data_IF_492242188810
#
_entry.id   IF_492242188810
#
_cell.length_a   1.000
_cell.length_b   1.000
_cell.length_c   1.000
_cell.angle_alpha   90.00
_cell.angle_beta   90.00
_cell.angle_gamma   90.00
#
_symmetry.space_group_name_H-M   'P 1'
#
loop_
_entity.id
_entity.type
_entity.pdbx_description
1 polymer ?
#
# COMPACT_ATOMS: atom_id res chain seq x y z
N UNK A 1 0.41 5.80 -62.39
CA UNK A 1 0.33 6.13 -60.62
C UNK A 1 0.19 4.84 -60.34
N UNK A 2 2.12 4.74 -59.58
CA UNK A 2 1.92 3.42 -58.92
C UNK A 2 2.23 3.94 -57.47
N UNK A 3 0.64 2.32 -56.83
CA UNK A 3 0.71 2.52 -55.69
C UNK A 3 2.14 1.79 -54.99
N UNK A 4 2.40 2.81 -53.93
CA UNK A 4 3.55 2.16 -52.74
C UNK A 4 3.08 0.97 -52.04
N UNK A 5 3.03 -0.66 -52.38
CA UNK A 5 2.26 -1.31 -51.17
C UNK A 5 3.62 -0.93 -50.09
N UNK A 6 3.15 -0.52 -49.15
CA UNK A 6 3.54 -0.58 -47.56
C UNK A 6 3.66 -1.92 -47.37
N UNK A 7 4.78 -2.05 -47.12
CA UNK A 7 5.55 -2.89 -46.69
C UNK A 7 4.79 -3.30 -45.12
N UNK A 8 3.64 -4.24 -44.54
CA UNK A 8 3.43 -4.55 -43.39
C UNK A 8 4.41 -4.98 -42.25
N UNK A 9 5.55 -5.61 -42.42
CA UNK A 9 6.95 -5.70 -41.45
C UNK A 9 7.19 -4.25 -41.30
N UNK A 10 7.33 -3.07 -42.13
CA UNK A 10 8.00 -1.84 -41.86
C UNK A 10 6.91 -1.18 -40.58
N UNK A 11 5.63 -1.31 -41.40
CA UNK A 11 4.66 -0.74 -40.22
C UNK A 11 4.49 -1.28 -39.00
N UNK A 12 4.57 -2.39 -39.21
CA UNK A 12 4.43 -2.75 -37.66
C UNK A 12 5.74 -2.57 -36.95
N UNK A 13 7.25 -2.81 -37.22
CA UNK A 13 8.47 -2.29 -36.76
C UNK A 13 8.30 -1.23 -35.98
N UNK A 14 7.55 -0.04 -37.23
CA UNK A 14 7.22 1.20 -36.70
C UNK A 14 5.89 1.68 -35.94
N UNK A 15 5.06 0.94 -35.79
CA UNK A 15 4.01 1.04 -34.38
C UNK A 15 4.56 0.53 -33.07
N UNK A 16 5.68 -0.46 -33.34
CA UNK A 16 6.27 -1.26 -32.21
C UNK A 16 7.10 -0.01 -31.44
N UNK A 17 7.74 0.45 -32.06
CA UNK A 17 8.71 1.27 -31.92
C UNK A 17 8.17 3.03 -31.04
N UNK A 18 6.36 3.24 -32.01
CA UNK A 18 6.11 4.80 -31.36
C UNK A 18 5.43 3.89 -29.82
N UNK A 19 5.06 2.45 -29.57
CA UNK A 19 4.80 2.21 -28.74
C UNK A 19 5.56 1.91 -27.59
N UNK A 20 6.80 1.78 -27.48
CA UNK A 20 7.48 2.04 -26.91
C UNK A 20 8.12 3.18 -26.72
N UNK A 21 8.17 4.20 -27.16
CA UNK A 21 8.55 5.64 -27.27
C UNK A 21 7.31 5.88 -26.20
N UNK A 22 6.01 5.47 -26.46
CA UNK A 22 5.02 5.98 -26.01
C UNK A 22 4.99 5.48 -23.77
N UNK A 23 5.50 4.01 -24.19
CA UNK A 23 5.54 3.59 -23.15
C UNK A 23 7.03 4.43 -22.13
N UNK A 24 7.85 4.74 -22.90
CA UNK A 24 9.28 5.27 -22.08
C UNK A 24 8.62 6.75 -21.68
N UNK A 25 7.64 7.37 -22.42
CA UNK A 25 7.50 8.99 -21.81
C UNK A 25 6.42 8.30 -20.01
N UNK A 26 5.42 7.07 -20.29
CA UNK A 26 4.76 7.31 -19.38
C UNK A 26 5.02 6.85 -18.15
N UNK A 27 5.11 7.31 -17.05
CA UNK A 27 5.21 6.82 -15.61
C UNK A 27 4.43 5.46 -15.45
N UNK A 28 3.25 4.89 -15.67
CA UNK A 28 2.51 4.24 -15.54
C UNK A 28 2.97 3.27 -16.57
N UNK A 29 3.72 2.88 -17.41
CA UNK A 29 3.55 2.14 -18.45
C UNK A 29 4.10 0.76 -17.96
N UNK A 30 5.19 0.98 -16.91
CA UNK A 30 5.61 -0.53 -16.71
C UNK A 30 5.08 -1.18 -15.85
N UNK A 31 4.28 -0.28 -14.83
CA UNK A 31 3.32 -1.26 -13.62
C UNK A 31 2.16 -1.40 -14.59
N UNK A 32 1.21 -0.89 -15.42
CA UNK A 32 0.88 -1.62 -16.33
C UNK A 32 0.67 -3.12 -16.84
N UNK A 33 1.82 -2.91 -17.92
CA UNK A 33 2.29 -3.90 -18.64
C UNK A 33 2.84 -5.17 -17.22
N UNK A 34 3.28 -5.33 -16.36
CA UNK A 34 3.20 -6.14 -15.36
C UNK A 34 1.90 -6.60 -14.70
N UNK A 35 1.30 -5.65 -14.66
CA UNK A 35 -0.01 -5.51 -13.70
C UNK A 35 -0.77 -6.63 -15.47
N UNK A 36 -0.82 -6.33 -16.45
CA UNK A 36 -1.63 -7.14 -17.64
C UNK A 36 -0.68 -8.66 -17.99
N UNK A 37 0.91 -8.53 -17.71
CA UNK A 37 0.92 -9.77 -17.80
C UNK A 37 1.01 -10.74 -16.66
N UNK A 38 1.33 -10.25 -15.25
CA UNK A 38 0.39 -11.17 -14.57
C UNK A 38 -0.61 -11.59 -14.84
N UNK A 39 -1.68 -11.40 -14.90
CA UNK A 39 -3.29 -11.22 -14.77
C UNK A 39 -3.62 -12.02 -16.18
N UNK A 40 -2.61 -11.45 -17.43
CA UNK A 40 -2.81 -13.12 -18.40
C UNK A 40 -2.83 -14.55 -18.01
N UNK A 41 -1.11 -14.37 -17.11
CA UNK A 41 -0.75 -15.86 -16.40
C UNK A 41 -1.77 -16.17 -15.72
N UNK A 42 -2.56 -15.86 -15.01
CA UNK A 42 -3.79 -15.82 -13.98
C UNK A 42 -4.81 -16.60 -14.75
N UNK A 43 -5.21 -15.78 -15.74
CA UNK A 43 -6.37 -16.20 -16.73
C UNK A 43 -6.15 -17.43 -17.59
N UNK A 44 -4.39 -17.37 -17.54
CA UNK A 44 -4.44 -19.00 -18.30
C UNK A 44 -4.60 -20.10 -17.49
N UNK A 45 -3.67 -19.83 -16.20
CA UNK A 45 -3.64 -20.74 -15.29
C UNK A 45 -5.13 -21.51 -14.68
N UNK A 46 -5.85 -20.53 -14.41
CA UNK A 46 -6.50 -20.30 -13.33
C UNK A 46 -7.99 -20.56 -13.90
N UNK A 47 -9.14 -21.68 -13.51
CA UNK A 47 -10.27 -21.64 -14.03
C UNK A 47 -11.31 -20.92 -13.28
N UNK A 48 -12.05 -20.12 -13.75
CA UNK A 48 -12.82 -18.62 -13.27
C UNK A 48 -12.14 -17.71 -12.80
N UNK A 49 -11.09 -17.83 -13.72
CA UNK A 49 -10.49 -16.69 -12.40
C UNK A 49 -10.92 -14.81 -13.12
N UNK A 50 -11.56 -15.17 -14.58
CA UNK A 50 -12.84 -14.54 -14.98
C UNK A 50 -14.22 -13.97 -14.32
N UNK A 51 -14.71 -14.54 -13.11
CA UNK A 51 -15.71 -14.47 -12.68
C UNK A 51 -15.74 -13.08 -11.90
N UNK A 52 -17.09 -12.49 -12.33
CA UNK A 52 -17.54 -11.31 -11.79
C UNK A 52 -17.41 -11.57 -9.68
N UNK A 53 -17.44 -12.38 -9.26
CA UNK A 53 -17.28 -12.83 -8.01
C UNK A 53 -16.01 -12.61 -7.72
N UNK A 54 -15.24 -13.24 -8.46
CA UNK A 54 -13.48 -13.60 -8.40
C UNK A 54 -12.91 -11.70 -8.45
N UNK A 55 -13.53 -11.04 -9.59
CA UNK A 55 -12.97 -9.83 -9.63
C UNK A 55 -13.51 -8.94 -8.12
N UNK A 56 -14.53 -9.20 -7.57
CA UNK A 56 -15.01 -8.41 -6.17
C UNK A 56 -14.12 -8.87 -5.59
N UNK A 57 -14.06 -10.33 -5.39
CA UNK A 57 -12.67 -10.76 -4.18
C UNK A 57 -11.35 -9.74 -4.07
N UNK A 58 -10.96 -9.83 -5.51
CA UNK A 58 -9.74 -9.19 -5.26
C UNK A 58 -9.88 -7.85 -5.12
N UNK A 59 -10.66 -6.81 -5.51
CA UNK A 59 -10.51 -5.65 -5.32
C UNK A 59 -11.04 -5.32 -3.56
N UNK A 60 -11.93 -6.19 -2.77
CA UNK A 60 -12.02 -6.33 -1.19
C UNK A 60 -10.75 -6.77 -0.65
N UNK A 61 -9.79 -7.92 -1.42
CA UNK A 61 -8.66 -8.24 -0.74
C UNK A 61 -7.37 -7.00 -0.77
N UNK A 62 -7.48 -6.57 -2.39
CA UNK A 62 -6.40 -5.77 -2.72
C UNK A 62 -6.87 -3.98 -1.52
N UNK A 63 -7.77 -4.00 -1.25
CA UNK A 63 -8.19 -2.80 -0.48
C UNK A 63 -7.18 -2.69 0.41
N UNK A 64 -7.36 -3.40 1.66
CA UNK A 64 -6.33 -3.51 2.96
C UNK A 64 -5.28 -2.84 2.95
N UNK A 65 -4.55 -3.82 1.69
CA UNK A 65 -2.97 -3.61 1.52
C UNK A 65 -2.88 -2.24 0.61
N UNK A 66 -3.88 -1.81 -0.16
CA UNK A 66 -3.83 -0.64 -0.96
C UNK A 66 -3.96 1.14 -0.01
N UNK A 67 -4.90 0.59 0.96
CA UNK A 67 -4.69 1.69 2.17
C UNK A 67 -3.71 1.87 3.18
N UNK A 68 -2.74 0.72 3.27
CA UNK A 68 -1.53 0.54 4.13
C UNK A 68 -0.33 1.38 2.67
N UNK A 69 -0.58 0.71 1.43
CA UNK A 69 0.66 1.42 0.87
C UNK A 69 0.70 3.07 0.32
N UNK A 70 -0.47 3.22 0.45
CA UNK A 70 -0.69 4.61 0.55
C UNK A 70 0.37 5.57 1.33
N UNK A 71 -0.13 5.33 2.77
CA UNK A 71 0.92 5.79 3.63
C UNK A 71 2.62 5.28 3.50
N UNK A 72 2.71 3.75 3.05
CA UNK A 72 3.72 3.76 2.82
C UNK A 72 4.41 4.22 1.03
N UNK A 73 4.07 4.50 0.28
CA UNK A 73 4.27 5.74 -0.60
C UNK A 73 4.76 6.71 -0.17
N UNK A 74 4.02 7.64 1.00
CA UNK A 74 4.54 8.71 1.15
C UNK A 74 5.63 8.94 1.73
N UNK A 75 6.06 7.85 2.56
CA UNK A 75 7.46 7.40 3.77
C UNK A 75 8.53 7.08 2.55
N UNK A 76 8.14 5.95 1.35
CA UNK A 76 9.51 5.64 0.34
C UNK A 76 9.14 7.14 -0.35
N UNK A 77 8.56 7.85 -0.66
CA UNK A 77 8.87 9.18 -0.90
C UNK A 77 9.92 10.43 -0.67
N UNK A 78 10.08 10.21 0.79
CA UNK A 78 10.70 11.26 1.03
C UNK A 78 12.32 10.45 1.83
N UNK A 79 12.19 9.47 1.11
CA UNK A 79 13.14 7.79 1.67
C UNK A 79 13.27 7.25 2.49
N UNK A 80 12.18 7.58 3.40
CA UNK A 80 12.45 6.60 4.52
C UNK A 80 11.32 5.16 4.41
N UNK A 81 10.96 4.35 5.37
CA UNK A 81 10.27 3.25 5.30
C UNK A 81 10.01 2.65 6.45
N UNK A 82 8.84 2.82 6.30
CA UNK A 82 7.98 2.50 7.68
C UNK A 82 7.81 0.70 7.63
N UNK A 83 8.07 0.38 8.91
CA UNK A 83 8.09 -1.20 8.85
C UNK A 83 7.07 -1.69 10.09
N UNK A 84 6.83 -0.70 10.66
CA UNK A 84 5.43 -0.51 11.67
C UNK A 84 4.25 -1.18 11.17
N UNK A 85 3.84 -0.79 9.82
CA UNK A 85 2.68 -0.87 9.29
C UNK A 85 1.69 -1.76 9.50
N UNK A 86 2.28 -3.14 9.53
CA UNK A 86 1.46 -4.61 9.94
C UNK A 86 0.98 -4.44 11.69
N UNK A 87 2.15 -3.91 12.46
CA UNK A 87 1.45 -4.10 13.72
C UNK A 87 0.57 -3.35 14.41
N UNK A 88 0.65 -1.71 14.00
CA UNK A 88 -0.22 -0.96 14.12
C UNK A 88 -1.51 -1.00 13.43
N UNK A 89 -1.76 -1.41 11.82
CA UNK A 89 -2.59 -1.98 12.17
C UNK A 89 -3.28 -2.93 13.03
N UNK A 90 -2.53 -4.41 13.39
CA UNK A 90 -2.99 -5.14 14.15
C UNK A 90 -3.74 -4.34 15.43
N UNK A 91 -2.96 -3.74 15.75
CA UNK A 91 -3.00 -2.96 17.30
C UNK A 91 -4.43 -2.34 17.63
N UNK A 92 -4.36 -1.09 16.46
CA UNK A 92 -5.26 -0.79 16.08
C UNK A 92 -6.67 -1.18 16.19
N UNK A 93 -6.86 -2.13 15.00
CA UNK A 93 -7.98 -2.83 15.05
C UNK A 93 -8.49 -3.73 16.46
N UNK A 94 -7.25 -4.24 17.01
CA UNK A 94 -7.77 -5.30 18.58
C UNK A 94 -7.97 -4.02 19.45
N UNK A 95 -7.59 -3.08 19.51
CA UNK A 95 -8.03 -1.91 20.32
C UNK A 95 -9.07 -1.97 19.84
N UNK A 96 -9.71 -1.71 19.33
CA UNK A 96 -10.97 -1.39 18.60
C UNK A 96 -12.19 -1.87 19.00
N UNK A 97 -11.85 -3.11 18.50
CA UNK A 97 -12.18 -4.79 19.08
C UNK A 97 -12.49 -4.50 20.72
N UNK A 98 -11.60 -4.34 21.13
CA UNK A 98 -11.69 -5.05 22.81
C UNK A 98 -12.23 -3.60 23.28
N UNK A 99 -12.32 -2.27 22.95
CA UNK A 99 -13.20 -1.09 23.31
C UNK A 99 -14.48 -1.50 22.90
N UNK A 100 -15.36 -1.60 22.09
CA UNK A 100 -16.68 -2.50 21.52
C UNK A 100 -16.90 -3.51 22.20
N UNK A 101 -16.13 -4.61 22.39
CA UNK A 101 -16.77 -5.58 23.46
C UNK A 101 -17.07 -5.61 24.88
N UNK A 102 -16.09 -4.17 25.40
CA UNK A 102 -16.31 -3.73 26.56
C UNK A 102 -17.69 -2.52 26.27
N UNK A 103 -18.38 -2.38 25.85
CA UNK A 103 -19.60 -1.71 25.85
C UNK A 103 -19.06 -0.25 24.99
N UNK A 104 -18.16 -0.37 24.02
CA UNK A 104 -18.16 1.29 24.13
C UNK A 104 -18.63 1.41 22.67
N UNK A 105 -19.51 2.47 22.35
CA UNK A 105 -20.48 2.51 21.01
C UNK A 105 -19.15 2.32 19.59
N UNK A 106 -19.75 1.89 18.37
CA UNK A 106 -18.18 1.82 17.32
C UNK A 106 -18.02 3.49 16.72
N UNK A 107 -19.30 4.43 17.35
CA UNK A 107 -19.18 5.78 16.87
C UNK A 107 -17.69 6.72 17.90
N UNK A 108 -17.63 5.96 19.18
CA UNK A 108 -16.42 6.58 20.13
C UNK A 108 -14.75 5.55 19.87
N UNK A 109 -15.21 4.15 19.82
CA UNK A 109 -14.07 3.27 19.81
C UNK A 109 -13.56 3.46 18.37
N UNK A 110 -13.81 3.59 17.37
CA UNK A 110 -13.21 3.98 15.91
C UNK A 110 -12.82 5.17 15.63
N UNK A 111 -13.12 6.54 15.91
CA UNK A 111 -11.84 7.53 16.23
C UNK A 111 -10.83 7.25 16.85
N UNK A 112 -10.91 6.62 18.30
CA UNK A 112 -10.11 6.27 19.51
C UNK A 112 -8.86 5.33 18.47
N UNK A 113 -9.35 4.50 17.75
CA UNK A 113 -8.52 3.11 17.47
C UNK A 113 -7.76 4.01 16.06
N UNK A 114 -8.36 5.12 15.09
CA UNK A 114 -7.77 5.94 14.71
C UNK A 114 -6.62 6.60 15.15
N UNK A 115 -7.04 7.24 16.44
CA UNK A 115 -6.14 7.81 17.07
C UNK A 115 -5.21 7.25 17.95
N UNK A 116 -5.16 6.16 17.97
CA UNK A 116 -3.62 4.93 17.93
C UNK A 116 -2.94 4.97 16.88
N UNK A 117 -3.32 5.09 15.80
CA UNK A 117 -2.17 4.94 14.67
C UNK A 117 -1.34 6.29 14.16
N UNK A 118 -2.69 7.33 14.78
CA UNK A 118 -2.27 8.65 14.56
C UNK A 118 -0.82 8.84 15.96
N UNK A 119 -1.26 8.48 16.79
CA UNK A 119 -0.02 8.55 18.11
C UNK A 119 1.12 7.48 17.66
N UNK A 120 0.66 6.67 17.23
CA UNK A 120 2.06 5.48 16.61
C UNK A 120 2.89 6.47 15.51
N UNK A 121 2.51 7.36 14.70
CA UNK A 121 2.63 7.85 13.27
C UNK A 121 3.49 9.34 14.06
N UNK A 122 2.89 9.72 14.65
CA UNK A 122 3.57 10.90 15.95
C UNK A 122 4.91 10.69 16.04
N UNK A 123 5.14 9.39 16.83
CA UNK A 123 5.68 9.13 17.79
C UNK A 123 7.14 8.14 16.62
N UNK A 124 7.22 7.59 15.44
CA UNK A 124 7.81 7.27 14.38
C UNK A 124 8.43 8.73 13.83
N UNK A 125 7.50 9.90 13.49
CA UNK A 125 7.70 10.70 12.20
C UNK A 125 8.62 11.85 13.97
N UNK A 126 8.52 12.00 15.17
CA UNK A 126 9.34 12.51 15.75
C UNK A 126 10.27 12.23 16.04
N UNK A 127 10.45 10.43 16.12
CA UNK A 127 12.15 10.40 16.64
C UNK A 127 13.00 10.52 14.62
N UNK A 128 12.32 9.73 13.97
CA UNK A 128 12.53 10.18 12.72
C UNK A 128 13.02 11.48 12.20
N UNK A 129 12.13 12.39 12.45
CA UNK A 129 12.29 13.75 11.89
C UNK A 129 12.80 14.94 12.43
N UNK A 130 12.92 14.80 13.85
CA UNK A 130 13.57 15.59 15.11
C UNK A 130 14.83 15.22 15.72
N UNK A 131 14.65 13.77 16.34
CA UNK A 131 16.04 12.68 16.85
C UNK A 131 16.91 12.19 15.75
N UNK A 132 16.27 12.53 14.29
CA UNK A 132 17.39 12.51 13.72
C UNK A 132 17.61 10.82 13.55
N UNK A 133 16.82 9.95 13.44
CA UNK A 133 17.15 8.14 13.90
C UNK A 133 16.86 7.91 12.25
N UNK A 134 17.67 6.67 12.14
CA UNK A 134 17.48 6.41 11.07
C UNK A 134 16.00 5.40 10.69
N UNK A 135 14.93 5.82 9.76
CA UNK A 135 13.75 5.73 10.06
C UNK A 135 13.23 4.12 9.70
N UNK A 136 14.22 2.72 9.58
CA UNK A 136 14.17 1.72 9.34
C UNK A 136 14.22 1.51 10.85
N UNK A 137 15.19 1.50 11.56
CA UNK A 137 15.72 1.54 13.19
C UNK A 137 14.20 1.97 14.02
N UNK A 138 13.69 3.24 13.60
CA UNK A 138 12.74 3.52 14.52
C UNK A 138 11.48 2.62 14.16
N UNK A 139 10.73 2.74 12.93
CA UNK A 139 9.87 1.80 12.78
C UNK A 139 9.63 -0.05 13.00
N UNK A 140 11.07 -0.42 13.00
CA UNK A 140 11.52 -1.85 13.20
C UNK A 140 11.00 -1.82 14.88
N UNK A 141 11.46 -0.95 15.39
CA UNK A 141 11.12 -0.90 17.02
C UNK A 141 9.72 -0.93 17.54
N UNK A 142 9.14 -0.18 16.96
CA UNK A 142 8.02 0.63 17.05
C UNK A 142 6.77 -0.86 16.69
N UNK A 143 7.26 -1.50 15.27
CA UNK A 143 6.62 -2.53 14.83
C UNK A 143 6.60 -3.69 16.66
N UNK A 144 7.53 -4.03 16.90
CA UNK A 144 7.84 -4.94 17.76
C UNK A 144 6.51 -4.31 19.14
N UNK A 145 6.89 -3.14 19.84
CA UNK A 145 6.07 -2.07 20.82
C UNK A 145 4.63 -2.23 20.20
N UNK A 146 4.36 -2.17 19.18
CA UNK A 146 2.55 -2.11 18.51
C UNK A 146 2.41 -3.70 19.00
N UNK A 147 3.06 -4.53 18.44
CA UNK A 147 3.05 -5.94 18.23
C UNK A 147 2.72 -6.52 19.74
N UNK A 148 3.77 -6.10 20.44
CA UNK A 148 3.70 -6.47 22.09
C UNK A 148 2.52 -6.17 22.82
N UNK A 149 2.28 -4.65 22.58
CA UNK A 149 0.94 -4.17 23.22
C UNK A 149 -0.18 -4.92 22.79
N UNK A 150 -0.52 -5.39 21.24
CA UNK A 150 -1.61 -5.81 20.89
C UNK A 150 -1.97 -7.07 21.48
N UNK A 151 -0.49 -8.09 21.54
CA UNK A 151 -0.28 -9.51 22.41
C UNK A 151 -0.73 -9.44 24.05
N UNK A 152 0.16 -8.13 24.34
CA UNK A 152 -0.04 -8.67 26.06
C UNK A 152 -1.99 -8.08 26.59
N UNK A 153 -2.54 -7.05 25.20
CA UNK A 153 -3.93 -6.37 25.17
C UNK A 153 -5.03 -7.46 25.33
N UNK A 154 -4.51 -8.62 24.52
CA UNK A 154 -5.30 -9.97 24.14
C UNK A 154 -5.19 -11.09 24.30
N UNK A 155 -4.18 -11.01 25.34
CA UNK A 155 -3.28 -12.21 25.76
C UNK A 155 -3.19 -13.24 25.25
N UNK A 156 -2.76 -12.90 23.48
CA UNK A 156 -2.71 -13.58 22.43
C UNK A 156 -3.51 -14.11 21.63
N UNK A 157 -5.09 -13.92 22.03
CA UNK A 157 -5.94 -14.38 21.37
C UNK A 157 -7.30 -13.17 21.02
N UNK A 158 -7.62 -13.97 19.68
CA UNK A 158 -8.53 -13.40 18.85
C UNK A 158 -9.62 -12.23 19.87
N UNK A 159 -10.15 -11.23 19.56
CA UNK A 159 -11.11 -10.41 20.31
C UNK A 159 -12.66 -10.76 19.46
N UNK A 160 -13.29 -11.23 19.73
CA UNK A 160 -14.51 -11.74 19.03
C UNK A 160 -16.06 -10.87 19.47
N UNK A 161 -17.58 -11.01 18.85
CA UNK A 161 -18.15 -10.63 19.73
C UNK A 161 -18.58 -8.98 19.50
N UNK A 162 -18.46 -8.33 17.95
CA UNK A 162 -18.24 -7.31 18.04
C UNK A 162 -19.86 -7.06 17.17
N UNK A 163 -20.20 -5.71 17.88
CA UNK A 163 -21.43 -5.55 17.45
C UNK A 163 -21.48 -5.33 16.03
N UNK A 164 -23.00 -5.89 15.19
CA UNK A 164 -23.29 -6.10 13.97
C UNK A 164 -23.08 -4.64 12.92
N UNK A 165 -23.76 -3.70 13.61
CA UNK A 165 -23.37 -2.31 13.08
C UNK A 165 -21.73 -2.15 12.50
N UNK A 166 -20.43 -2.74 12.88
CA UNK A 166 -19.42 -2.35 12.87
C UNK A 166 -19.08 -3.26 11.61
N UNK A 167 -19.88 -4.25 11.10
CA UNK A 167 -19.92 -5.40 9.90
C UNK A 167 -19.94 -4.13 8.66
N UNK A 168 -20.32 -2.94 8.93
CA UNK A 168 -20.10 -2.24 8.06
C UNK A 168 -19.30 -1.84 7.01
N UNK A 169 -18.38 -1.45 8.17
CA UNK A 169 -16.96 -1.02 7.17
C UNK A 169 -16.13 -2.57 6.58
N UNK A 170 -16.72 -3.18 7.06
CA UNK A 170 -15.61 -4.95 6.21
C UNK A 170 -16.42 -5.39 5.49
N UNK A 171 -17.77 -5.10 5.40
CA UNK A 171 -18.85 -6.32 4.71
C UNK A 171 -19.84 -5.82 3.83
N UNK A 172 -20.06 -4.59 4.32
CA UNK A 172 -21.48 -3.46 3.66
C UNK A 172 -21.39 -2.97 2.64
N UNK A 173 -22.26 -3.01 1.87
CA UNK A 173 -22.08 -2.36 0.43
C UNK A 173 -22.86 -0.85 0.20
N UNK A 174 -22.49 0.15 -0.80
CA UNK A 174 -22.93 0.87 -0.96
C UNK A 174 -23.32 0.70 -2.43
N UNK A 175 -25.06 1.25 -3.24
CA UNK A 175 -25.05 0.66 -4.35
C UNK A 175 -24.16 -0.46 -4.58
N UNK A 176 -24.05 -1.75 -4.17
CA UNK A 176 -23.78 -2.70 -5.03
C UNK A 176 -21.91 -2.98 -4.93
N UNK A 177 -21.29 -1.69 -4.53
CA UNK A 177 -20.04 -1.57 -4.21
C UNK A 177 -19.11 -1.99 -3.25
N UNK A 178 -18.89 -2.89 -2.76
CA UNK A 178 -18.29 -2.81 -1.10
C UNK A 178 -17.62 -1.82 -0.84
N UNK A 179 -17.91 -1.43 0.73
CA UNK A 179 -17.07 -0.57 1.71
C UNK A 179 -15.59 -0.32 1.34
N UNK A 180 -15.11 -1.76 1.78
CA UNK A 180 -13.37 -1.40 1.86
C UNK A 180 -12.97 -0.90 0.23
N UNK A 181 -14.14 -0.95 -0.80
CA UNK A 181 -13.46 -0.69 -2.19
C UNK A 181 -13.57 1.03 -2.02
N UNK A 182 -14.95 1.02 -1.52
CA UNK A 182 -15.08 2.35 -1.71
C UNK A 182 -14.21 3.34 -0.88
N UNK A 183 -13.47 2.74 0.55
CA UNK A 183 -13.27 3.53 1.41
C UNK A 183 -11.66 3.68 0.85
N UNK A 184 -11.04 2.62 -0.05
CA UNK A 184 -9.77 2.53 -0.47
C UNK A 184 -10.06 3.59 -1.89
N UNK A 185 -10.77 3.91 -2.69
CA UNK A 185 -10.59 4.89 -3.54
C UNK A 185 -11.03 6.38 -3.21
N UNK A 186 -11.87 6.21 -1.98
CA UNK A 186 -11.59 7.45 -1.28
C UNK A 186 -10.44 8.06 -1.12
N UNK A 187 -9.55 7.21 -0.34
CA UNK A 187 -8.20 7.59 0.05
C UNK A 187 -7.19 7.56 -0.83
N UNK A 188 -7.63 6.98 -1.75
CA UNK A 188 -6.38 7.16 -3.23
C UNK A 188 -6.87 8.56 -3.72
N UNK A 189 -7.89 9.15 -3.88
CA UNK A 189 -8.33 10.41 -4.24
C UNK A 189 -7.60 11.36 -3.72
N UNK A 190 -8.09 10.81 -2.24
CA UNK A 190 -7.06 12.59 -1.41
C UNK A 190 -5.54 11.65 -1.32
N UNK A 191 -5.22 11.18 -1.23
CA UNK A 191 -3.96 10.83 -1.23
C UNK A 191 -3.04 11.50 -3.10
N UNK A 192 -3.77 11.48 -3.80
CA UNK A 192 -3.44 12.04 -5.47
C UNK A 192 -3.26 13.29 -4.81
N UNK A 193 -4.59 14.05 -4.54
CA UNK A 193 -4.75 15.47 -4.55
C UNK A 193 -3.66 16.04 -3.81
N UNK A 194 -2.97 15.40 -2.63
CA UNK A 194 -2.48 15.88 -1.50
C UNK A 194 -0.94 15.71 -2.32
N UNK A 195 -0.52 14.48 -2.94
CA UNK A 195 0.87 14.38 -3.30
C UNK A 195 1.20 15.09 -4.99
N UNK A 196 0.00 15.29 -5.83
CA UNK A 196 0.28 16.42 -7.18
C UNK A 196 -0.50 17.62 -7.23
N UNK A 197 -1.62 17.78 -6.39
CA UNK A 197 -2.04 18.92 -6.52
C UNK A 197 -1.67 19.97 -4.97
N UNK A 198 -0.83 19.22 -4.47
CA UNK A 198 -0.90 20.24 -2.81
C UNK A 198 0.80 20.82 -2.84
N UNK A 199 0.88 22.01 -2.23
CA UNK A 199 2.82 22.56 -1.83
C UNK A 199 3.11 21.01 -1.10
N UNK A 200 2.47 20.99 0.01
CA UNK A 200 2.93 19.30 0.92
C UNK A 200 3.19 18.48 -0.06
N UNK A 201 2.65 17.71 -1.01
CA UNK A 201 3.37 17.01 -2.05
C UNK A 201 4.48 17.23 -2.80
N UNK A 202 4.92 18.68 -3.28
CA UNK A 202 5.47 18.93 -4.01
C UNK A 202 6.77 18.72 -2.91
N UNK A 203 6.91 19.18 -1.39
CA UNK A 203 7.83 19.54 -0.49
C UNK A 203 7.84 17.86 -0.43
N UNK A 204 7.25 16.81 -0.65
CA UNK A 204 7.26 15.08 -0.18
C UNK A 204 8.49 14.67 -1.09
N UNK A 205 8.33 15.04 -2.58
CA UNK A 205 9.51 14.97 -3.46
C UNK A 205 10.32 15.49 -3.55
N UNK A 206 10.52 16.74 -3.11
CA UNK A 206 11.83 17.70 -3.00
C UNK A 206 12.35 17.01 -1.88
N UNK A 207 12.15 16.45 -0.42
CA UNK A 207 12.57 15.65 0.67
C UNK A 207 13.57 14.67 -0.02
N UNK A 208 12.56 13.65 -0.40
CA UNK A 208 13.33 12.50 -0.86
C UNK A 208 14.15 12.59 -2.57
N UNK A 209 14.11 13.81 -3.33
CA UNK A 209 15.29 14.28 -4.37
C UNK A 209 16.52 14.45 -3.47
N UNK A 210 16.47 15.61 -2.94
CA UNK A 210 17.90 15.81 -1.94
C UNK A 210 17.16 16.57 -0.63
N UNK A 211 17.56 16.16 0.43
CA UNK A 211 16.76 16.51 1.86
C UNK A 211 17.70 17.50 2.09
N UNK A 212 18.75 17.63 2.05
CA UNK A 212 19.89 19.05 2.03
C UNK A 212 19.59 20.27 1.10
N UNK A 213 19.46 20.34 -0.15
CA UNK A 213 18.91 20.78 -0.79
C UNK A 213 17.58 21.79 -0.19
N UNK A 214 16.45 21.11 -0.08
CA UNK A 214 15.63 21.54 0.15
C UNK A 214 15.18 22.10 1.36
N UNK A 215 15.89 21.48 2.49
CA UNK A 215 16.66 22.46 3.63
C UNK A 215 17.08 23.65 3.52
N UNK A 216 18.09 23.71 2.77
CA UNK A 216 18.81 24.66 2.52
C UNK A 216 17.83 25.86 1.92
N UNK A 217 16.80 25.65 0.98
CA UNK A 217 15.77 25.95 0.77
C UNK A 217 14.82 26.66 1.25
N UNK A 218 14.49 26.81 2.84
CA UNK A 218 13.60 27.14 3.62
C UNK A 218 13.27 26.46 4.28
N UNK A 219 12.64 24.94 3.96
CA UNK A 219 11.33 24.26 3.66
C UNK A 219 12.38 23.38 5.46
N UNK A 220 10.98 23.37 6.09
CA UNK A 220 10.93 22.67 7.58
C UNK A 220 10.75 21.22 7.20
N UNK A 221 11.94 20.50 6.78
CA UNK A 221 12.06 19.28 6.41
C UNK A 221 11.10 18.25 7.32
N UNK A 222 11.68 18.66 8.86
CA UNK A 222 11.26 17.69 9.83
C UNK A 222 9.44 17.95 9.89
N UNK A 223 8.68 18.90 9.77
CA UNK A 223 7.21 18.86 9.53
C UNK A 223 6.99 17.71 8.67
N UNK A 224 6.97 18.40 7.38
CA UNK A 224 6.66 16.85 6.95
C UNK A 224 7.37 15.48 7.24
N UNK A 225 8.09 15.01 7.12
CA UNK A 225 8.32 14.02 7.68
C UNK A 225 7.93 13.52 8.66
N UNK A 226 7.50 14.41 9.78
CA UNK A 226 6.52 13.88 10.76
C UNK A 226 5.34 14.14 10.22
N UNK A 227 4.72 14.49 9.26
CA UNK A 227 3.22 14.48 8.95
C UNK A 227 3.05 13.14 8.00
N UNK A 228 4.23 12.93 6.71
CA UNK A 228 4.63 11.57 6.24
C UNK A 228 3.96 10.39 7.27
N UNK A 229 5.18 10.37 8.33
CA UNK A 229 4.57 9.07 9.64
C UNK A 229 3.59 9.14 9.81
N UNK A 230 2.97 10.15 10.63
CA UNK A 230 1.41 10.40 11.05
C UNK A 230 0.22 10.04 9.98
N UNK A 231 0.62 10.47 8.66
CA UNK A 231 -0.35 9.44 7.58
C UNK A 231 -0.34 8.08 7.29
N UNK A 232 1.28 7.96 7.46
CA UNK A 232 1.41 6.14 7.63
C UNK A 232 0.87 5.66 8.22
N UNK A 233 0.81 5.71 9.66
CA UNK A 233 0.23 5.11 10.95
C UNK A 233 -0.94 5.37 10.65
N UNK A 234 -1.74 6.09 10.37
CA UNK A 234 -3.37 6.72 10.44
C UNK A 234 -4.27 5.59 9.20
N UNK A 235 -3.48 5.58 7.90
CA UNK A 235 -3.70 4.45 6.80
C UNK A 235 -3.34 3.22 7.59
N UNK A 236 -2.27 2.78 7.85
CA UNK A 236 -2.92 1.35 8.96
C UNK A 236 -3.93 1.31 9.83
N UNK A 237 -3.82 2.05 10.53
CA UNK A 237 -5.20 2.16 11.92
C UNK A 237 -6.76 2.40 10.88
N UNK A 238 -6.41 2.87 9.86
CA UNK A 238 -7.65 3.11 9.10
C UNK A 238 -7.56 1.26 8.15
N UNK A 239 -6.51 0.68 7.50
CA UNK A 239 -6.65 -0.62 7.38
C UNK A 239 -6.71 -1.71 8.25
N UNK A 240 -6.84 -1.16 9.73
CA UNK A 240 -6.86 -2.10 10.68
C UNK A 240 -8.81 -2.05 11.17
N UNK A 241 -9.49 -0.86 10.92
CA UNK A 241 -10.63 -0.90 11.18
C UNK A 241 -11.58 -1.69 10.61
N UNK A 242 -10.80 -1.59 9.07
CA UNK A 242 -11.47 -2.12 7.79
C UNK A 242 -11.51 -3.95 7.79
N UNK A 243 -10.02 -4.14 8.54
CA UNK A 243 -9.63 -5.42 8.63
C UNK A 243 -10.91 -6.12 9.46
N UNK A 244 -10.49 -5.38 10.75
CA UNK A 244 -11.11 -6.07 11.76
C UNK A 244 -12.96 -6.12 11.62
N UNK A 245 -13.07 -5.37 10.77
CA UNK A 245 -14.57 -5.33 10.52
C UNK A 245 -15.19 -6.37 9.30
N UNK A 246 -14.36 -6.91 8.83
CA UNK A 246 -14.34 -7.59 7.88
C UNK A 246 -14.19 -9.24 8.75
N UNK A 247 -13.36 -9.49 9.07
CA UNK A 247 -13.32 -10.61 9.68
C UNK A 247 -14.26 -10.69 11.24
N UNK A 248 -15.16 -9.68 11.77
CA UNK A 248 -15.94 -9.55 12.89
C UNK A 248 -15.32 -9.95 14.11
N UNK A 249 -13.71 -9.69 14.26
CA UNK A 249 -12.83 -9.94 15.28
C UNK A 249 -11.69 -9.02 15.05
N UNK A 250 -10.65 -8.43 16.61
CA UNK A 250 -9.96 -7.80 16.53
C UNK A 250 -8.36 -9.39 16.46
N UNK A 251 -7.46 -9.45 15.52
CA UNK A 251 -6.73 -9.88 15.36
C UNK A 251 -5.18 -9.21 15.85
N UNK A 252 -5.03 -9.81 16.69
CA UNK A 252 -3.62 -9.54 17.51
C UNK A 252 -2.30 -9.66 16.14
N UNK A 253 -2.04 -10.92 15.63
CA UNK A 253 -1.56 -11.71 15.19
C UNK A 253 -1.74 -11.21 13.31
N UNK A 254 -2.40 -10.42 13.12
CA UNK A 254 -3.16 -9.60 11.75
C UNK A 254 -1.79 -8.48 11.50
N UNK A 255 -1.68 -8.83 10.06
CA UNK A 255 -0.64 -7.49 9.30
C UNK A 255 0.57 -8.60 9.22
N UNK A 256 1.48 -9.69 9.44
CA UNK A 256 2.22 -10.19 9.26
C UNK A 256 2.74 -10.33 7.89
N UNK A 257 3.98 -9.63 8.25
CA UNK A 257 4.24 -9.73 6.37
C UNK A 257 3.72 -8.64 5.24
N UNK A 258 2.60 -7.51 5.99
CA UNK A 258 1.86 -6.77 5.40
C UNK A 258 2.93 -5.35 4.66
N UNK A 259 3.84 -5.40 5.51
CA UNK A 259 4.85 -4.03 5.34
C UNK A 259 5.56 -4.53 3.98
N UNK A 260 5.65 -5.98 3.85
CA UNK A 260 6.44 -6.28 2.56
C UNK A 260 5.65 -6.48 1.11
N UNK A 261 4.26 -6.49 1.47
CA UNK A 261 3.44 -5.95 0.28
C UNK A 261 3.25 -5.29 0.10
N UNK A 262 3.07 -4.14 1.50
CA UNK A 262 2.93 -2.70 0.88
C UNK A 262 4.35 -2.02 0.41
N UNK A 263 5.59 -2.30 0.76
CA UNK A 263 7.09 -1.99 0.26
C UNK A 263 6.77 -2.44 -1.47
N UNK A 264 6.21 -3.79 -1.70
CA UNK A 264 6.25 -4.74 -3.48
C UNK A 264 5.63 -3.63 -4.10
N UNK A 265 4.12 -3.21 -3.50
CA UNK A 265 2.85 -2.82 -3.71
C UNK A 265 3.89 -1.37 -4.86
N UNK A 266 4.66 -0.48 -3.98
CA UNK A 266 4.70 0.77 -4.26
C UNK A 266 6.20 0.79 -5.11
N UNK A 267 7.10 0.03 -5.07
CA UNK A 267 8.31 -0.11 -5.91
C UNK A 267 7.59 -0.69 -7.02
N UNK A 268 7.17 -1.76 -7.38
CA UNK A 268 6.49 -2.77 -8.24
C UNK A 268 5.51 -1.36 -9.36
N UNK A 269 4.96 -0.31 -8.88
CA UNK A 269 4.46 0.46 -8.73
C UNK A 269 5.11 1.53 -9.11
N UNK A 270 6.60 1.62 -9.40
CA UNK A 270 7.33 2.14 -10.43
C UNK A 270 7.56 3.41 -9.06
N UNK A 271 7.63 3.24 -7.83
CA UNK A 271 7.73 4.63 -6.95
C UNK A 271 9.56 3.99 -6.35
N UNK A 272 10.48 4.88 -6.33
CA UNK A 272 11.95 4.55 -5.63
C UNK A 272 12.04 4.66 -4.67
N UNK A 273 12.43 3.20 -4.71
CA UNK A 273 13.33 2.84 -3.17
C UNK A 273 13.83 4.24 -2.39
N UNK A 274 14.53 5.13 -3.17
CA UNK A 274 15.84 6.20 -2.76
C UNK A 274 15.15 7.40 -2.64
N UNK A 275 13.47 7.56 -2.84
CA UNK A 275 13.12 8.60 -2.86
C UNK A 275 12.93 9.50 -3.98
N UNK A 276 12.23 10.63 -3.74
CA UNK A 276 11.85 11.81 -4.75
C UNK A 276 11.02 11.37 -5.80
N UNK A 277 11.22 10.20 -6.33
CA UNK A 277 10.18 9.64 -7.50
C UNK A 277 9.13 8.94 -7.55
N UNK A 278 8.61 8.77 -8.06
CA UNK A 278 6.75 7.91 -7.72
C UNK A 278 6.19 8.12 -7.74
N UNK A 279 4.57 7.66 -7.89
CA UNK A 279 3.42 8.41 -7.82
C UNK A 279 2.52 7.01 -6.98
N UNK A 280 1.31 7.64 -6.74
CA UNK A 280 0.40 6.93 -5.68
C UNK A 280 -0.42 6.25 -6.93
N UNK A 281 -1.19 6.46 -7.88
CA UNK A 281 -1.79 5.64 -9.11
C UNK A 281 -0.59 4.75 -9.34
N UNK A 282 0.32 4.32 -9.49
CA UNK A 282 1.65 3.72 -9.73
C UNK A 282 1.66 2.70 -8.63
N UNK A 283 1.23 2.98 -7.87
CA UNK A 283 0.74 2.28 -6.37
C UNK A 283 0.02 1.56 -6.16
N UNK A 284 -1.53 2.14 -6.63
CA UNK A 284 -3.00 1.16 -6.93
C UNK A 284 -2.36 -0.05 -7.72
N UNK A 285 -2.21 0.86 -8.86
CA UNK A 285 -1.59 -0.40 -10.25
C UNK A 285 -0.73 -1.85 -9.13
N UNK A 286 0.52 -1.12 -8.48
CA UNK A 286 1.48 -2.28 -8.09
C UNK A 286 1.09 -3.14 -7.30
N UNK A 287 -0.76 -2.19 -5.84
CA UNK A 287 -1.41 -3.30 -5.07
C UNK A 287 -2.23 -4.31 -5.89
N UNK A 288 -2.94 -3.81 -7.37
CA UNK A 288 -3.76 -4.97 -7.69
C UNK A 288 -3.32 -5.80 -8.45
N UNK A 289 -1.98 -5.66 -9.02
CA UNK A 289 -0.77 -6.67 -9.53
C UNK A 289 -0.70 -7.89 -8.05
N UNK A 290 0.15 -7.21 -7.27
CA UNK A 290 -0.22 -8.21 -6.05
C UNK A 290 -1.38 -8.83 -5.02
N UNK A 291 -2.80 -8.37 -5.47
CA UNK A 291 -3.69 -8.74 -5.54
C UNK A 291 -4.18 -10.02 -6.44
N UNK A 292 -3.64 -9.73 -7.48
CA UNK A 292 -3.94 -10.37 -8.57
C UNK A 292 -3.52 -11.92 -8.57
N UNK A 293 -2.02 -11.59 -7.96
CA UNK A 293 -0.93 -13.01 -8.20
C UNK A 293 -1.37 -13.49 -6.70
N UNK A 294 -1.82 -12.99 -5.86
CA UNK A 294 -1.58 -13.86 -4.45
C UNK A 294 -3.21 -14.51 -4.81
N UNK A 295 -4.09 -13.66 -5.34
CA UNK A 295 -5.83 -14.56 -4.99
C UNK A 295 -5.71 -15.49 -6.64
N UNK A 296 -4.94 -15.34 -8.00
CA UNK A 296 -4.28 -16.43 -8.19
C UNK A 296 -3.39 -17.86 -7.33
N UNK A 297 -2.86 -17.40 -7.08
CA UNK A 297 -1.73 -18.45 -6.17
C UNK A 297 -2.88 -19.00 -5.01
N UNK A 298 -4.16 -18.33 -4.66
CA UNK A 298 -4.63 -18.91 -3.52
C UNK A 298 -6.14 -20.35 -4.58
N UNK A 299 -6.12 -19.76 -5.71
CA UNK A 299 -6.84 -20.37 -6.55
C UNK A 299 -6.27 -21.22 -6.74
N UNK A 300 -4.70 -21.49 -7.25
CA UNK A 300 -4.11 -22.46 -7.72
C UNK A 300 -4.08 -23.56 -6.46
N UNK A 301 -4.55 -23.28 -5.23
CA UNK A 301 -4.27 -24.24 -4.03
C UNK A 301 -2.52 -24.31 -3.25
N UNK A 302 -1.83 -23.11 -3.98
CA UNK A 302 -0.31 -22.69 -3.45
C UNK A 302 -0.69 -22.45 -1.72
N UNK A 303 0.46 -23.26 -0.77
CA UNK A 303 0.24 -22.52 0.58
C UNK A 303 1.11 -21.42 0.37
N UNK A 304 0.36 -20.81 1.55
CA UNK A 304 0.61 -19.69 1.93
C UNK A 304 2.42 -19.18 2.18
N UNK A 305 3.24 -20.18 2.67
CA UNK A 305 4.45 -20.33 2.78
C UNK A 305 5.33 -19.98 1.56
N UNK A 306 4.74 -20.84 0.39
CA UNK A 306 5.03 -20.61 -1.19
C UNK A 306 5.08 -19.16 -1.55
N UNK A 307 4.03 -18.85 -1.33
CA UNK A 307 3.32 -17.61 -1.66
C UNK A 307 4.38 -16.09 -1.26
N UNK A 308 4.89 -16.23 -0.33
CA UNK A 308 5.51 -15.48 0.87
C UNK A 308 7.04 -15.74 0.23
N UNK A 309 7.98 -16.88 -0.67
CA UNK A 309 9.08 -16.99 -0.85
C UNK A 309 8.81 -16.42 -2.42
N UNK A 310 7.79 -16.87 -3.11
CA UNK A 310 7.55 -15.82 -4.77
C UNK A 310 7.30 -14.75 -4.07
N UNK A 311 6.61 -14.04 -3.08
CA UNK A 311 6.56 -12.36 -2.86
C UNK A 311 8.38 -11.93 -2.66
N UNK A 312 8.73 -12.52 -1.86
CA UNK A 312 10.62 -12.30 -1.68
C UNK A 312 11.07 -12.13 -2.32
N UNK A 313 11.03 -13.13 -3.38
CA UNK A 313 11.77 -12.83 -5.14
C UNK A 313 11.26 -11.64 -6.06
N UNK A 314 10.10 -11.94 -5.68
CA UNK A 314 9.38 -10.74 -6.79
C UNK A 314 10.19 -9.58 -6.48
N UNK A 315 9.86 -9.05 -5.08
CA UNK A 315 10.53 -7.26 -4.37
C UNK A 315 11.65 -7.84 -4.89
N UNK A 316 12.59 -8.27 -4.88
CA UNK A 316 14.22 -8.81 -5.19
C UNK A 316 14.88 -8.30 -6.60
N UNK A 317 13.51 -9.31 -7.23
CA UNK A 317 13.80 -8.62 -9.08
C UNK A 317 13.55 -6.93 -9.26
N UNK A 318 12.10 -6.77 -8.78
CA UNK A 318 11.40 -5.08 -9.20
C UNK A 318 12.91 -4.02 -8.33
N UNK A 319 13.41 -4.54 -7.09
CA UNK A 319 14.03 -3.91 -7.08
C UNK A 319 15.72 -3.67 -7.94
N UNK A 320 16.08 -4.73 -8.44
CA UNK A 320 17.02 -5.07 -8.95
C UNK A 320 17.25 -4.11 -10.12
N UNK A 321 15.87 -4.53 -10.52
CA UNK A 321 15.51 -3.80 -12.14
C UNK A 321 15.71 -2.09 -11.99
N UNK A 322 15.18 -1.52 -10.69
CA UNK A 322 14.89 -0.65 -10.93
C UNK A 322 16.42 0.06 -9.91
N UNK A 323 17.25 -0.53 -10.17
CA UNK A 323 18.57 0.07 -9.96
C UNK A 323 19.33 0.30 -10.96
N UNK A 324 19.45 -0.93 -11.58
CA UNK A 324 19.62 -0.67 -13.39
C UNK A 324 19.20 0.40 -13.91
N UNK A 325 18.01 0.83 -14.02
CA UNK A 325 17.82 2.33 -14.45
C UNK A 325 18.07 3.64 -14.19
N UNK A 326 18.70 3.63 -12.55
CA UNK A 326 19.54 4.23 -12.14
C UNK A 326 21.07 4.48 -13.15
N UNK A 327 21.95 3.82 -13.01
CA UNK A 327 22.51 3.81 -13.82
C UNK A 327 22.84 3.91 -14.98
N UNK A 328 21.59 4.09 -15.66
CA UNK A 328 21.61 4.73 -17.57
C UNK A 328 20.91 5.63 -17.67
N UNK A 329 20.75 6.50 -16.38
CA UNK A 329 20.69 8.24 -16.22
C UNK A 329 21.72 8.84 -15.89
#
# INVERSE_FOLDING_TARGET
MQQQATNPSVEAASAMTRLLNLMKRSTYAFPLVGFFAVSLVMIITTDNFLSADNFMNIARQVSINAIIAIGMTCAILTGGIDLSVGAVMALSGTLMAGMMVNGVPPSAAIPLGLGVGLAFGLFNGFFVAYAGMPPIIVTLATMGIARGIALIYTGGYPIDGLPEMFAFFGRGSVLGIQTPIITMFIFYILAYLLLDHTPIGRYIYAIGGNEEATRLSGVRVSRYKLLVYSLSDLMCALAGLVLSSRLMSGQPNAGVAFEMDAIAAVVMGGTSISGGRGSIIGTLIGAMMLGVLNNGLNMMGVSPYVQNIIKGLIILFAIYISRERRKKR
#
